data_IF_781619146565
#
_entry.id   IF_781619146565
#
_cell.length_a   1.000
_cell.length_b   1.000
_cell.length_c   1.000
_cell.angle_alpha   90.00
_cell.angle_beta   90.00
_cell.angle_gamma   90.00
#
_symmetry.space_group_name_H-M   'P 1'
#
loop_
_entity.id
_entity.type
_entity.pdbx_description
1 polymer ?
#
# COMPACT_ATOMS: atom_id res chain seq x y z
N UNK A 1 0.79 -5.70 19.65
CA UNK A 1 1.91 -5.98 19.21
C UNK A 1 1.93 -5.78 17.85
N UNK A 2 3.14 -5.95 16.97
CA UNK A 2 2.97 -5.69 16.05
C UNK A 2 3.42 -7.09 15.33
N UNK A 3 2.71 -7.34 14.28
CA UNK A 3 2.97 -8.40 13.40
C UNK A 3 3.60 -8.31 12.51
N UNK A 4 5.10 -9.69 12.20
CA UNK A 4 5.70 -9.36 11.25
C UNK A 4 5.24 -9.18 9.70
N UNK A 5 5.84 -8.40 8.99
CA UNK A 5 5.27 -8.48 7.42
C UNK A 5 4.92 -9.46 6.84
N UNK A 6 5.78 -11.12 7.03
CA UNK A 6 5.61 -12.20 6.42
C UNK A 6 4.09 -12.58 6.38
N UNK A 7 3.81 -12.70 7.38
CA UNK A 7 2.29 -12.58 7.96
C UNK A 7 1.25 -12.16 6.81
N UNK A 8 2.05 -10.98 6.66
CA UNK A 8 0.48 -9.92 6.07
C UNK A 8 -0.22 -10.75 4.34
N UNK A 9 0.73 -11.65 4.30
CA UNK A 9 0.90 -13.26 2.94
C UNK A 9 -0.57 -13.51 2.98
N UNK A 10 -1.30 -14.24 3.84
CA UNK A 10 -2.56 -15.26 4.41
C UNK A 10 -3.59 -14.06 4.17
N UNK A 11 -3.68 -12.69 4.70
CA UNK A 11 -4.39 -11.60 4.83
C UNK A 11 -4.69 -11.06 3.21
N UNK A 12 -3.46 -11.37 2.32
CA UNK A 12 -3.42 -10.69 0.59
C UNK A 12 -3.90 -11.91 0.02
N UNK A 13 -3.95 -12.80 0.73
CA UNK A 13 -3.90 -14.15 -0.69
C UNK A 13 -3.07 -14.64 -1.50
N UNK A 14 -1.55 -14.15 -1.01
CA UNK A 14 -0.92 -14.37 -2.02
C UNK A 14 0.21 -14.30 -1.74
N UNK A 15 1.37 -15.45 -1.87
CA UNK A 15 2.85 -15.98 -1.11
C UNK A 15 3.66 -15.24 -2.27
N UNK A 16 4.38 -14.68 -1.74
CA UNK A 16 5.60 -13.85 -2.53
C UNK A 16 6.74 -14.46 -2.73
N UNK A 17 7.01 -14.27 -3.89
CA UNK A 17 8.50 -15.30 -4.52
C UNK A 17 9.63 -14.30 -4.04
N UNK A 18 9.83 -13.00 -3.80
CA UNK A 18 10.50 -12.43 -3.47
C UNK A 18 9.94 -11.26 -1.98
N UNK A 19 9.78 -12.26 -0.82
CA UNK A 19 9.31 -11.83 0.67
C UNK A 19 9.69 -10.01 0.60
N UNK A 20 11.06 -10.41 0.09
CA UNK A 20 12.03 -8.72 0.49
C UNK A 20 10.85 -7.36 0.15
N UNK A 21 10.31 -7.72 -0.98
CA UNK A 21 9.21 -6.42 -1.38
C UNK A 21 8.09 -6.13 -0.45
N UNK A 22 7.54 -7.69 -0.16
CA UNK A 22 6.62 -7.25 1.25
C UNK A 22 7.19 -6.27 1.98
N UNK A 23 8.71 -7.06 2.60
CA UNK A 23 9.14 -6.00 3.74
C UNK A 23 9.24 -4.95 4.03
N UNK A 24 10.24 -4.71 2.70
CA UNK A 24 10.67 -3.34 2.15
C UNK A 24 9.02 -2.60 1.76
N UNK A 25 8.05 -2.80 1.66
CA UNK A 25 6.65 -2.00 1.34
C UNK A 25 6.13 -1.73 2.97
N UNK A 26 6.80 -2.72 3.90
CA UNK A 26 6.12 -2.64 5.09
C UNK A 26 7.24 -1.74 6.45
N UNK A 27 7.77 -1.10 5.43
CA UNK A 27 9.59 -0.27 6.43
C UNK A 27 9.03 0.82 6.24
N UNK A 28 8.43 1.83 7.30
CA UNK A 28 8.63 3.39 6.84
C UNK A 28 10.04 3.99 7.17
N UNK A 29 10.26 4.97 6.55
CA UNK A 29 11.59 5.88 6.66
C UNK A 29 12.10 5.74 8.30
N UNK A 30 10.63 6.26 8.99
CA UNK A 30 11.31 6.08 10.74
C UNK A 30 12.32 5.02 11.16
N UNK A 31 11.62 3.46 10.58
CA UNK A 31 12.45 2.49 10.83
C UNK A 31 14.16 2.32 10.35
N UNK A 32 13.94 2.80 8.84
CA UNK A 32 15.54 3.06 8.27
C UNK A 32 16.01 4.03 9.11
N UNK A 33 15.59 5.12 9.55
CA UNK A 33 16.39 6.11 10.00
C UNK A 33 16.86 5.78 11.93
N UNK A 34 16.32 4.79 12.25
CA UNK A 34 16.96 4.24 13.77
C UNK A 34 17.64 2.89 13.25
N UNK A 35 17.39 1.94 12.14
CA UNK A 35 18.58 0.90 11.64
C UNK A 35 20.16 1.33 11.86
N UNK A 36 21.12 0.83 12.57
CA UNK A 36 21.81 0.76 12.68
C UNK A 36 22.74 -0.02 11.35
N UNK A 37 22.12 -0.53 10.44
CA UNK A 37 22.25 -1.12 8.85
C UNK A 37 21.69 -0.42 7.72
N UNK A 38 22.55 0.00 6.26
CA UNK A 38 21.26 0.73 5.33
C UNK A 38 20.49 -0.24 5.62
N UNK A 39 18.82 0.02 5.80
CA UNK A 39 17.96 0.04 5.60
C UNK A 39 16.47 0.08 4.63
N UNK A 40 16.11 -0.38 3.32
CA UNK A 40 15.55 0.07 2.19
C UNK A 40 13.77 0.40 3.02
N UNK A 41 13.69 1.53 2.86
CA UNK A 41 12.04 1.77 3.18
C UNK A 41 11.25 2.04 2.29
N UNK A 42 10.29 2.31 2.22
CA UNK A 42 8.93 2.22 0.87
C UNK A 42 8.50 2.87 0.48
N UNK A 43 9.02 4.46 0.56
CA UNK A 43 8.67 5.54 -0.14
C UNK A 43 9.00 5.53 -2.42
N UNK A 44 10.05 4.69 -2.45
CA UNK A 44 9.77 4.43 -4.05
C UNK A 44 8.61 3.96 -4.37
N UNK A 45 8.61 2.80 -3.30
CA UNK A 45 7.35 1.38 -3.94
C UNK A 45 6.02 2.13 -3.78
N UNK A 46 6.02 3.29 -2.43
CA UNK A 46 4.75 4.20 -2.65
C UNK A 46 4.19 4.81 -3.80
N UNK A 47 5.62 5.41 -4.62
CA UNK A 47 5.22 5.90 -5.79
C UNK A 47 4.83 5.28 -6.91
N UNK A 48 5.24 4.27 -7.14
CA UNK A 48 5.09 3.04 -8.15
C UNK A 48 3.61 2.76 -7.70
N UNK A 49 3.32 2.79 -6.53
CA UNK A 49 1.96 1.63 -6.13
C UNK A 49 0.83 3.27 -6.60
N UNK A 50 1.52 4.15 -6.45
CA UNK A 50 0.26 5.62 -7.01
C UNK A 50 -0.18 4.96 -8.12
N UNK A 51 0.87 5.03 -8.71
CA UNK A 51 0.67 4.93 -10.82
C UNK A 51 -0.27 3.76 -10.90
N UNK A 52 -0.04 2.19 -10.33
CA UNK A 52 -0.55 1.05 -10.61
C UNK A 52 -2.13 1.66 -9.98
N UNK A 53 -2.08 2.00 -8.99
CA UNK A 53 -3.60 1.98 -8.67
C UNK A 53 -4.41 2.91 -9.50
N UNK A 54 -3.49 3.87 -9.68
CA UNK A 54 -4.22 5.02 -10.55
C UNK A 54 -4.66 4.57 -12.06
N UNK A 55 -3.71 3.36 -13.16
CA UNK A 55 -4.12 2.56 -14.05
C UNK A 55 -5.49 1.66 -13.87
N UNK A 56 -5.21 1.07 -12.72
CA UNK A 56 -6.33 0.28 -12.47
C UNK A 56 -8.04 0.61 -12.04
N UNK A 57 -7.58 1.85 -11.47
CA UNK A 57 -8.99 2.18 -11.28
C UNK A 57 -9.71 3.37 -12.40
N UNK A 58 -8.85 3.47 -13.00
CA UNK A 58 -9.38 4.03 -14.62
C UNK A 58 -9.44 3.17 -15.52
N UNK A 59 -9.05 2.24 -15.59
CA UNK A 59 -9.44 1.29 -16.50
C UNK A 59 -10.61 0.63 -15.89
N UNK A 60 -11.24 0.39 -14.56
CA UNK A 60 -12.00 -0.25 -14.26
C UNK A 60 -13.60 0.74 -14.82
N UNK A 61 -13.04 2.58 -13.98
CA UNK A 61 -13.89 2.90 -14.13
C UNK A 61 -14.54 3.24 -15.68
N UNK A 62 -13.23 3.19 -16.82
CA UNK A 62 -13.90 3.34 -18.33
C UNK A 62 -14.65 2.95 -18.65
N UNK A 63 -14.25 0.92 -18.57
CA UNK A 63 -14.70 -0.64 -18.68
C UNK A 63 -16.54 -0.10 -18.18
N UNK A 64 -16.61 0.05 -16.66
CA UNK A 64 -18.04 0.05 -16.03
C UNK A 64 -18.65 1.51 -16.38
N UNK A 65 -18.28 2.61 -16.93
CA UNK A 65 -19.59 3.72 -16.90
C UNK A 65 -18.89 4.38 -17.68
N UNK A 66 -20.25 4.99 -18.38
CA UNK A 66 -20.13 5.29 -20.05
C UNK A 66 -20.14 7.13 -19.64
N UNK A 67 -19.62 7.89 -18.28
CA UNK A 67 -20.06 8.60 -18.01
C UNK A 67 -18.35 10.02 -18.64
N UNK A 68 -18.75 10.90 -18.68
CA UNK A 68 -17.76 11.61 -19.28
C UNK A 68 -16.72 12.12 -18.46
N UNK A 69 -15.90 12.33 -18.97
CA UNK A 69 -13.88 12.14 -18.29
C UNK A 69 -14.23 13.10 -16.94
N UNK A 70 -14.79 14.03 -17.04
CA UNK A 70 -14.48 14.99 -15.65
C UNK A 70 -15.09 14.18 -14.63
N UNK A 71 -15.99 13.37 -14.90
CA UNK A 71 -16.95 12.98 -14.07
C UNK A 71 -16.07 11.51 -13.43
N UNK A 72 -15.18 11.14 -14.55
CA UNK A 72 -14.81 9.72 -14.20
C UNK A 72 -13.15 10.28 -13.57
N UNK A 73 -13.03 11.63 -13.81
CA UNK A 73 -11.64 11.81 -13.00
C UNK A 73 -12.28 11.88 -11.68
N UNK A 74 -13.31 12.42 -11.13
CA UNK A 74 -13.60 13.11 -9.70
C UNK A 74 -13.91 11.81 -8.86
N UNK A 75 -14.21 10.23 -9.74
CA UNK A 75 -14.27 9.46 -9.18
C UNK A 75 -13.35 8.65 -8.92
N UNK A 76 -12.08 9.05 -9.77
CA UNK A 76 -10.66 8.40 -9.44
C UNK A 76 -10.14 8.97 -8.33
N UNK A 77 -10.76 10.23 -8.24
CA UNK A 77 -9.54 11.02 -7.07
C UNK A 77 -9.97 10.32 -5.95
N UNK A 78 -11.83 10.04 -5.66
CA UNK A 78 -12.48 9.75 -4.42
C UNK A 78 -11.96 8.18 -3.95
N UNK A 79 -11.83 7.25 -5.21
CA UNK A 79 -11.15 6.01 -4.80
C UNK A 79 -9.86 5.93 -4.53
N UNK A 80 -9.48 6.89 -4.85
CA UNK A 80 -7.72 6.94 -4.54
C UNK A 80 -7.42 7.85 -3.59
N UNK A 81 -8.12 8.37 -3.14
CA UNK A 81 -7.89 9.80 -1.70
C UNK A 81 -7.02 8.77 -0.82
N UNK A 82 -6.48 9.23 0.00
CA UNK A 82 -5.37 9.23 1.33
C UNK A 82 -6.74 8.27 2.07
N UNK A 83 -8.02 9.46 2.61
CA UNK A 83 -8.67 8.53 3.40
C UNK A 83 -9.66 7.39 2.90
N UNK A 84 -9.75 7.26 1.92
CA UNK A 84 -10.35 5.81 0.89
C UNK A 84 -8.69 5.08 1.15
N UNK A 85 -8.18 4.98 1.16
CA UNK A 85 -6.87 4.13 1.10
C UNK A 85 -6.53 3.84 2.42
N UNK A 86 -6.94 4.58 3.69
CA UNK A 86 -6.78 4.30 4.89
C UNK A 86 -7.80 3.59 5.57
N UNK A 87 -9.22 3.85 4.77
CA UNK A 87 -10.04 2.93 5.09
C UNK A 87 -10.01 1.78 4.52
N UNK A 88 -9.59 1.12 3.51
CA UNK A 88 -9.27 -0.21 3.09
C UNK A 88 -8.36 -0.66 3.74
N UNK A 89 -6.92 -0.05 4.35
CA UNK A 89 -5.71 -0.93 5.04
C UNK A 89 -6.16 -0.98 6.39
N UNK A 90 -7.10 -0.30 6.83
CA UNK A 90 -7.86 -1.15 8.14
C UNK A 90 -8.46 -2.41 7.94
N UNK A 91 -9.38 -2.63 7.27
CA UNK A 91 -10.21 -3.79 7.30
C UNK A 91 -9.03 -4.52 6.90
N UNK A 92 -7.98 -4.42 6.89
CA UNK A 92 -6.80 -5.76 6.52
C UNK A 92 -5.76 -5.61 7.67
N UNK A 93 -6.59 -4.35 8.01
CA UNK A 93 -5.43 -3.92 9.78
C UNK A 93 -4.15 -4.06 9.67
N UNK A 94 -3.47 -3.33 8.20
CA UNK A 94 -2.18 -3.34 7.74
C UNK A 94 -1.45 -2.56 8.92
N UNK A 95 -1.73 -1.67 9.60
CA UNK A 95 -1.19 -0.67 10.56
C UNK A 95 -0.09 -1.88 11.24
N UNK A 96 -0.81 -2.92 11.60
CA UNK A 96 -0.55 -3.86 12.46
C UNK A 96 0.87 -4.57 12.02
N UNK A 97 1.03 -4.31 10.70
CA UNK A 97 2.13 -5.10 10.10
C UNK A 97 3.52 -4.37 9.41
N UNK A 98 3.09 -2.43 9.81
CA UNK A 98 4.63 -1.90 9.92
C UNK A 98 5.59 -1.81 10.58
N UNK A 99 6.71 -1.38 10.00
CA UNK A 99 8.12 -1.39 10.47
C UNK A 99 8.26 -0.23 10.89
N UNK A 100 8.27 -0.11 12.03
CA UNK A 100 8.23 2.06 12.27
C UNK A 100 9.75 1.80 13.14
N UNK A 101 9.61 3.43 13.41
CA UNK A 101 11.03 3.30 14.39
C UNK A 101 10.42 3.18 15.84
N UNK A 102 10.81 3.44 16.92
CA UNK A 102 10.39 3.70 18.27
C UNK A 102 9.72 4.99 18.68
N UNK A 103 9.79 5.74 18.09
CA UNK A 103 9.42 7.08 18.02
C UNK A 103 8.00 6.99 17.59
N UNK A 104 7.89 6.86 16.54
CA UNK A 104 6.74 6.78 15.37
C UNK A 104 5.91 6.00 15.78
N UNK A 105 6.05 4.93 16.61
CA UNK A 105 5.01 4.12 16.99
C UNK A 105 4.70 4.47 18.28
N UNK A 106 5.51 5.07 18.92
CA UNK A 106 4.94 5.71 19.95
C UNK A 106 4.14 6.71 19.94
N UNK A 107 4.14 7.15 18.76
CA UNK A 107 3.15 8.25 18.68
C UNK A 107 2.20 8.18 17.92
N UNK A 108 1.52 6.60 17.65
CA UNK A 108 0.51 6.53 16.81
C UNK A 108 0.76 6.74 15.62
N UNK A 109 1.95 5.97 14.68
CA UNK A 109 2.35 5.81 13.38
C UNK A 109 1.26 4.74 12.78
N UNK A 110 1.40 3.66 13.57
CA UNK A 110 0.53 2.51 12.55
C UNK A 110 -1.07 2.60 12.73
N UNK A 111 -1.57 3.59 13.42
CA UNK A 111 -3.14 4.16 13.07
C UNK A 111 -2.94 5.84 12.30
N UNK A 112 -1.57 6.31 11.79
CA UNK A 112 -1.46 7.45 11.49
C UNK A 112 -2.30 7.72 9.75
N UNK A 113 -3.55 8.19 9.13
CA UNK A 113 -3.73 8.13 7.82
C UNK A 113 -2.48 8.10 6.89
N UNK A 114 -1.96 9.04 6.83
CA UNK A 114 -0.99 9.54 5.64
C UNK A 114 0.46 8.05 5.50
N UNK A 115 1.04 7.29 6.93
CA UNK A 115 1.51 6.66 7.02
C UNK A 115 0.68 5.09 6.33
N UNK A 116 -0.27 4.85 6.92
CA UNK A 116 -1.17 3.99 7.06
C UNK A 116 -1.09 3.52 5.24
N UNK A 117 -2.05 4.85 4.32
CA UNK A 117 -2.06 4.90 2.55
C UNK A 117 -1.34 4.55 2.30
N UNK A 118 -0.50 5.34 2.14
CA UNK A 118 0.88 5.75 2.12
C UNK A 118 1.78 3.79 2.05
N UNK A 119 1.74 3.43 3.19
CA UNK A 119 2.05 1.69 2.80
C UNK A 119 1.30 1.46 1.89
N UNK A 120 -0.22 0.98 2.34
CA UNK A 120 -1.12 0.46 1.43
C UNK A 120 -0.73 1.07 -0.49
N UNK A 121 -0.45 2.30 -1.01
CA UNK A 121 0.39 2.35 -2.20
C UNK A 121 1.73 0.91 -2.29
N UNK A 122 2.24 1.26 -1.51
CA UNK A 122 3.62 0.44 -1.48
C UNK A 122 3.62 -0.81 -1.63
N UNK A 123 2.27 -1.46 -0.93
CA UNK A 123 1.62 -3.09 -0.97
C UNK A 123 1.64 -3.33 -2.44
N UNK A 124 0.98 -2.37 -3.23
CA UNK A 124 0.06 -2.77 -4.15
C UNK A 124 1.60 -2.76 -5.53
N UNK A 125 2.42 -1.89 -5.32
CA UNK A 125 3.70 -1.98 -5.59
C UNK A 125 4.21 -3.25 -5.58
N UNK A 126 4.23 -3.52 -4.52
CA UNK A 126 5.04 -5.01 -4.25
C UNK A 126 4.64 -6.36 -4.96
N UNK A 127 3.03 -6.46 -4.77
CA UNK A 127 2.18 -6.93 -5.63
C UNK A 127 2.74 -7.11 -7.11
N UNK A 128 2.56 -5.76 -7.95
CA UNK A 128 2.96 -5.89 -9.20
C UNK A 128 4.55 -6.28 -9.89
N UNK A 129 5.22 -5.60 -8.52
CA UNK A 129 6.60 -6.25 -9.19
C UNK A 129 6.83 -7.43 -9.05
N UNK A 130 5.86 -8.49 -7.75
CA UNK A 130 6.20 -9.75 -8.15
C UNK A 130 5.03 -10.83 -8.76
N UNK A 131 4.35 -10.39 -8.89
CA UNK A 131 3.39 -10.80 -9.68
C UNK A 131 2.91 -10.42 -10.85
N UNK A 132 3.03 -8.99 -11.48
CA UNK A 132 2.44 -8.57 -12.69
C UNK A 132 1.08 -8.15 -12.10
N UNK A 133 0.64 -7.06 -13.32
CA UNK A 133 -0.36 -6.29 -13.30
C UNK A 133 -2.07 -7.19 -12.95
N UNK A 134 -2.36 -8.42 -13.38
CA UNK A 134 -3.30 -9.46 -12.55
C UNK A 134 -3.39 -9.08 -11.18
N UNK A 135 -2.13 -9.86 -10.52
CA UNK A 135 -1.78 -9.53 -8.50
C UNK A 135 -2.22 -8.37 -8.31
N UNK A 136 -1.87 -7.34 -9.21
CA UNK A 136 -1.92 -5.69 -8.34
C UNK A 136 -3.94 -5.49 -8.48
N UNK A 137 -4.03 -6.01 -9.68
CA UNK A 137 -5.42 -5.62 -10.02
C UNK A 137 -6.41 -6.29 -9.10
N UNK A 138 -5.97 -7.97 -8.68
CA UNK A 138 -6.86 -8.74 -8.12
C UNK A 138 -7.17 -8.27 -7.05
N UNK A 139 -5.94 -7.53 -6.15
CA UNK A 139 -6.14 -7.12 -4.79
C UNK A 139 -7.00 -5.45 -4.81
N UNK A 140 -6.77 -4.36 -5.32
CA UNK A 140 -7.41 -3.90 -5.54
C UNK A 140 -8.93 -3.86 -5.80
N UNK A 141 -9.33 -4.58 -6.64
CA UNK A 141 -10.84 -4.84 -6.86
C UNK A 141 -11.25 -5.53 -6.39
#
# INVERSE_FOLDING_TARGET
MAHKPEELQEVLQYTFKNPALLRIAMTHTSFANESKVATTHNERLEFLGDSVLSVVVADYLFHQSGRPEGELTRMRASLVSEDALFQFAQEIQLGEYLRLGHGEDLGGGRSRPSVVSDAFEAVIAALYLDGGMEVARKFIL
#
